data_IF_650789118586
#
_entry.id   IF_650789118586
#
_cell.length_a   1.000
_cell.length_b   1.000
_cell.length_c   1.000
_cell.angle_alpha   90.00
_cell.angle_beta   90.00
_cell.angle_gamma   90.00
#
_symmetry.space_group_name_H-M   'P 1'
#
loop_
_entity.id
_entity.type
_entity.pdbx_description
1 polymer ?
#
# COMPACT_ATOMS: atom_id res chain seq x y z
N UNK A 1 2.46 42.39 23.35
CA UNK A 1 1.19 41.66 22.87
C UNK A 1 1.77 40.36 23.40
N UNK A 2 0.27 39.60 24.52
CA UNK A 2 0.73 37.88 24.39
C UNK A 2 0.23 37.10 22.81
N UNK A 3 0.89 36.83 22.63
CA UNK A 3 1.07 35.74 21.73
C UNK A 3 0.21 34.70 22.65
N UNK A 4 -0.86 34.83 22.12
CA UNK A 4 -2.20 33.58 22.70
C UNK A 4 -1.93 31.75 22.18
N UNK A 5 -0.36 31.36 21.84
CA UNK A 5 -0.25 29.99 21.36
C UNK A 5 -1.01 29.34 22.05
N UNK A 6 -2.08 29.05 21.42
CA UNK A 6 -2.70 27.24 21.99
C UNK A 6 -1.86 26.18 21.55
N UNK A 7 -1.05 25.94 22.95
CA UNK A 7 0.21 24.81 22.75
C UNK A 7 -0.16 23.43 22.59
N UNK A 8 -1.51 23.42 22.39
CA UNK A 8 -1.79 22.02 22.54
C UNK A 8 -2.86 21.82 20.77
N UNK A 9 -3.09 23.22 20.68
CA UNK A 9 -3.25 22.51 18.86
C UNK A 9 -1.92 22.36 17.80
N UNK A 10 -0.98 23.70 18.36
CA UNK A 10 0.46 23.11 17.46
C UNK A 10 1.26 21.95 17.55
N UNK A 11 0.79 20.94 18.94
CA UNK A 11 1.26 20.04 19.37
C UNK A 11 0.42 18.17 18.84
N UNK A 12 -0.43 18.88 18.36
CA UNK A 12 -2.00 17.79 17.73
C UNK A 12 -1.68 18.04 15.87
N UNK A 13 -0.88 19.33 15.08
CA UNK A 13 -0.72 19.44 13.97
C UNK A 13 0.74 18.75 14.04
N UNK A 14 1.76 18.76 14.52
CA UNK A 14 3.01 18.22 14.59
C UNK A 14 2.95 16.83 14.67
N UNK A 15 2.13 16.09 15.33
CA UNK A 15 1.45 14.55 15.58
C UNK A 15 1.28 14.05 13.95
N UNK A 16 -0.05 15.10 13.62
CA UNK A 16 -0.77 14.72 11.94
C UNK A 16 0.66 14.78 10.94
N UNK A 17 1.66 15.36 11.07
CA UNK A 17 2.46 15.37 10.07
C UNK A 17 3.39 14.49 10.57
N UNK A 18 3.70 14.26 11.79
CA UNK A 18 4.85 12.78 11.50
C UNK A 18 4.20 11.22 11.34
N UNK A 19 2.51 11.38 11.25
CA UNK A 19 2.37 10.32 11.14
C UNK A 19 1.99 9.96 9.78
N UNK A 20 1.87 11.33 8.74
CA UNK A 20 1.56 11.27 7.54
C UNK A 20 3.07 10.77 6.79
N UNK A 21 3.98 11.51 7.13
CA UNK A 21 4.82 10.96 6.84
C UNK A 21 5.47 9.25 7.08
N UNK A 22 5.18 8.83 8.28
CA UNK A 22 5.22 7.63 8.33
C UNK A 22 4.49 6.75 7.64
N UNK A 23 3.48 7.22 7.20
CA UNK A 23 2.34 7.04 6.71
C UNK A 23 3.03 6.67 5.34
N UNK A 24 3.41 7.84 4.34
CA UNK A 24 4.58 7.93 3.27
C UNK A 24 5.61 7.10 3.05
N UNK A 25 6.57 6.62 4.37
CA UNK A 25 7.33 6.34 4.32
C UNK A 25 7.20 4.53 4.48
N UNK A 26 6.46 4.21 4.75
CA UNK A 26 5.36 2.48 5.17
C UNK A 26 5.31 1.88 3.60
N UNK A 27 4.65 3.50 2.74
CA UNK A 27 3.71 2.67 1.37
C UNK A 27 4.39 2.51 0.35
N UNK A 28 5.92 3.71 0.94
CA UNK A 28 6.98 3.46 -0.03
C UNK A 28 7.40 2.05 -0.70
N UNK A 29 7.80 1.18 0.56
CA UNK A 29 7.71 -0.09 0.09
C UNK A 29 6.50 -1.00 -0.11
N UNK A 30 5.70 -0.76 -0.55
CA UNK A 30 4.61 -1.18 -0.96
C UNK A 30 5.15 -1.71 -2.94
N UNK A 31 4.69 -3.02 -3.40
CA UNK A 31 5.11 -3.10 -4.29
C UNK A 31 4.09 -1.82 -5.59
N UNK A 32 4.55 -0.52 -6.01
CA UNK A 32 3.99 -0.44 -6.68
C UNK A 32 4.82 -0.09 -7.88
N UNK A 33 5.47 -1.08 -8.60
CA UNK A 33 5.48 -1.19 -10.04
C UNK A 33 4.08 -1.56 -10.90
N UNK A 34 3.64 -2.44 -10.66
CA UNK A 34 2.47 -2.77 -11.40
C UNK A 34 1.37 -1.43 -11.80
N UNK A 35 1.07 -0.59 -10.94
CA UNK A 35 0.61 0.91 -10.96
C UNK A 35 1.03 1.42 -12.22
N UNK A 36 2.17 1.21 -12.66
CA UNK A 36 2.97 1.64 -13.92
C UNK A 36 2.88 0.86 -15.13
N UNK A 37 3.25 -0.59 -14.71
CA UNK A 37 3.06 -1.32 -15.59
C UNK A 37 2.35 -1.61 -16.51
N UNK A 38 1.09 -2.06 -15.82
CA UNK A 38 -0.49 -2.79 -15.83
C UNK A 38 -0.65 -4.15 -16.25
N UNK A 39 0.91 -4.48 -14.89
CA UNK A 39 0.92 -6.03 -14.88
C UNK A 39 1.53 -6.55 -13.43
N UNK A 40 1.11 -7.48 -12.92
CA UNK A 40 1.59 -7.91 -11.18
C UNK A 40 2.38 -9.18 -11.71
N UNK A 41 3.70 -9.08 -11.59
CA UNK A 41 4.08 -10.42 -11.67
C UNK A 41 5.15 -10.74 -10.42
N UNK A 42 4.92 -12.43 -10.81
CA UNK A 42 5.78 -13.24 -9.39
C UNK A 42 7.17 -12.98 -9.42
N UNK A 43 7.46 -13.59 -8.17
CA UNK A 43 9.25 -13.63 -8.06
C UNK A 43 9.79 -15.07 -9.16
N UNK A 44 9.48 -15.22 -9.86
CA UNK A 44 9.67 -16.30 -10.99
C UNK A 44 9.59 -16.03 -12.21
N UNK A 45 8.87 -14.07 -12.23
CA UNK A 45 8.82 -13.63 -13.39
C UNK A 45 7.50 -13.87 -14.57
N UNK A 46 6.76 -14.86 -13.45
CA UNK A 46 5.10 -15.44 -14.00
C UNK A 46 4.38 -14.00 -14.20
N UNK A 47 3.77 -13.54 -15.01
CA UNK A 47 2.27 -12.60 -15.06
C UNK A 47 1.48 -13.15 -14.57
N UNK A 48 0.80 -12.59 -12.67
CA UNK A 48 -0.50 -13.13 -12.51
C UNK A 48 -1.54 -12.45 -12.84
N UNK A 49 -1.50 -11.33 -13.18
CA UNK A 49 -2.42 -10.37 -13.77
C UNK A 49 -1.94 -9.54 -14.40
N UNK A 50 -3.11 -8.97 -15.51
CA UNK A 50 -2.65 -8.33 -16.76
C UNK A 50 -3.64 -7.10 -17.19
N UNK A 51 -3.63 -6.03 -17.70
CA UNK A 51 -4.19 -5.24 -17.95
C UNK A 51 -4.79 -4.29 -17.04
N UNK A 52 -4.12 -4.19 -15.81
CA UNK A 52 -4.19 -3.70 -14.50
C UNK A 52 -4.70 -2.02 -15.15
N UNK A 53 -5.58 -1.51 -13.86
CA UNK A 53 -5.75 0.21 -13.97
C UNK A 53 -4.57 0.75 -13.17
N UNK A 54 -4.22 1.80 -14.10
CA UNK A 54 -2.97 2.82 -13.65
C UNK A 54 -3.22 3.92 -12.66
N UNK A 55 -4.20 4.07 -12.44
CA UNK A 55 -5.09 4.79 -11.46
C UNK A 55 -3.64 5.33 -10.08
N UNK A 56 -3.66 6.34 -10.27
CA UNK A 56 -2.33 6.69 -9.16
C UNK A 56 -3.19 7.77 -7.17
N UNK A 57 -4.37 7.75 -7.86
CA UNK A 57 -4.86 8.28 -6.29
C UNK A 57 -6.53 7.86 -6.71
N UNK A 58 -7.02 7.66 -5.47
CA UNK A 58 -8.47 7.23 -4.87
C UNK A 58 -8.52 5.37 -4.51
N UNK A 59 -9.15 4.95 -4.43
CA UNK A 59 -9.40 3.66 -3.68
C UNK A 59 -10.24 2.67 -5.26
N UNK A 60 -10.74 3.91 -6.09
CA UNK A 60 -11.45 2.77 -6.56
C UNK A 60 -11.40 3.38 -8.51
N UNK A 61 -11.46 2.21 -9.16
CA UNK A 61 -11.44 2.08 -10.62
C UNK A 61 -12.52 1.56 -11.43
N UNK A 62 -13.35 1.76 -12.10
CA UNK A 62 -14.92 0.89 -12.82
C UNK A 62 -15.09 0.16 -11.60
N UNK A 63 -15.44 0.94 -10.24
CA UNK A 63 -16.04 -0.32 -9.36
C UNK A 63 -15.33 -0.70 -8.42
N UNK A 64 -14.32 -1.52 -8.91
CA UNK A 64 -13.12 -1.95 -8.05
C UNK A 64 -11.92 -1.59 -7.29
N UNK A 65 -11.67 -1.67 -6.50
CA UNK A 65 -10.34 -1.73 -5.36
C UNK A 65 -8.82 -1.04 -6.67
N UNK A 66 -8.75 -0.04 -7.26
CA UNK A 66 -7.48 0.29 -8.04
C UNK A 66 -6.30 -0.73 -7.56
N UNK A 67 -5.24 -0.75 -8.57
CA UNK A 67 -4.27 -1.71 -8.23
C UNK A 67 -3.53 -0.91 -7.28
N UNK A 68 -3.09 0.62 -6.94
CA UNK A 68 -2.67 1.48 -6.27
C UNK A 68 -3.11 1.38 -4.75
N UNK A 69 -4.71 1.00 -4.68
CA UNK A 69 -5.35 0.70 -3.60
C UNK A 69 -4.96 -0.22 -2.95
N UNK A 70 -4.51 -1.68 -3.70
CA UNK A 70 -4.57 -2.65 -3.91
C UNK A 70 -2.77 -3.15 -2.93
N UNK A 71 -2.04 -2.31 -3.95
CA UNK A 71 -0.96 -2.38 -3.54
C UNK A 71 -0.29 -1.66 -1.84
N UNK A 72 -0.88 -0.52 -1.74
CA UNK A 72 -0.98 0.15 -0.29
C UNK A 72 -2.01 -0.53 0.28
N UNK A 73 -2.81 -1.09 0.46
CA UNK A 73 -3.41 -2.38 1.26
C UNK A 73 -2.43 -3.67 1.36
N UNK A 74 -1.91 -4.11 0.63
CA UNK A 74 -1.29 -5.30 0.86
C UNK A 74 0.07 -5.18 1.80
N UNK A 75 0.69 -3.55 1.79
CA UNK A 75 1.66 -3.56 2.21
C UNK A 75 1.21 -3.05 4.07
N UNK A 76 -0.27 -2.06 4.06
CA UNK A 76 -0.25 -1.74 5.55
C UNK A 76 -0.59 -2.62 6.20
N UNK A 77 -1.62 -3.65 5.85
CA UNK A 77 -2.38 -5.06 6.12
C UNK A 77 -1.25 -6.21 6.29
N UNK A 78 0.25 -6.25 5.80
CA UNK A 78 0.89 -7.09 5.64
C UNK A 78 0.43 -8.33 6.76
N UNK A 79 0.40 -7.93 7.84
CA UNK A 79 0.44 -9.45 8.55
C UNK A 79 -0.76 -10.08 8.60
N UNK A 80 -1.76 -9.02 8.01
CA UNK A 80 -3.44 -9.91 7.78
C UNK A 80 -3.35 -11.20 6.96
N UNK A 81 -4.37 -12.19 7.79
CA UNK A 81 -4.44 -13.67 8.08
C UNK A 81 -5.86 -13.42 6.71
N UNK A 82 -5.12 -13.97 5.09
CA UNK A 82 -5.93 -14.19 3.91
C UNK A 82 -6.51 -15.99 4.39
N UNK A 83 -5.78 -16.59 4.36
CA UNK A 83 -6.15 -17.99 4.32
C UNK A 83 -5.20 -18.84 5.20
N UNK A 84 -6.04 -19.97 5.98
CA UNK A 84 -5.50 -20.99 6.91
C UNK A 84 -5.48 -21.88 6.38
N UNK A 85 -4.24 -22.86 6.05
CA UNK A 85 -4.31 -24.22 5.42
C UNK A 85 -3.84 -25.09 6.41
N UNK A 86 -4.82 -26.21 6.66
CA UNK A 86 -5.21 -27.01 7.32
C UNK A 86 -3.53 -27.95 7.63
N UNK A 87 -3.57 -28.51 9.35
CA UNK A 87 -2.79 -29.82 8.68
C UNK A 87 -2.98 -30.79 8.15
N UNK A 88 -1.99 -31.63 7.19
CA UNK A 88 -2.32 -32.42 6.40
C UNK A 88 -0.90 -33.20 6.58
N UNK A 89 -1.14 -34.74 6.75
CA UNK A 89 -0.74 -36.04 6.76
C UNK A 89 -0.91 -37.13 5.41
N UNK A 90 1.08 -37.35 5.06
CA UNK A 90 0.95 -37.97 4.16
C UNK A 90 1.27 -39.72 4.75
N UNK A 91 0.43 -40.14 4.60
CA UNK A 91 0.62 -41.68 5.71
C UNK A 91 1.64 -42.81 4.92
N UNK A 92 1.79 -42.40 3.64
CA UNK A 92 3.17 -43.30 2.65
C UNK A 92 4.32 -42.90 2.87
N UNK A 93 4.39 -41.91 3.69
CA UNK A 93 5.87 -41.53 4.29
C UNK A 93 5.93 -40.88 5.86
N UNK A 94 4.56 -41.46 6.48
CA UNK A 94 4.64 -41.10 7.94
C UNK A 94 5.19 -39.31 8.07
N UNK A 95 4.68 -38.47 7.67
CA UNK A 95 5.19 -37.15 7.44
C UNK A 95 3.73 -36.47 7.47
N UNK A 96 3.99 -35.45 8.60
CA UNK A 96 2.97 -34.48 8.62
C UNK A 96 3.54 -32.95 8.42
N UNK A 97 2.34 -32.09 7.93
CA UNK A 97 2.78 -30.98 7.73
C UNK A 97 1.53 -30.06 8.76
N UNK A 98 2.33 -29.21 9.40
CA UNK A 98 1.35 -28.50 10.50
C UNK A 98 0.75 -26.92 9.61
N UNK A 99 -0.48 -26.71 10.09
CA UNK A 99 -1.16 -25.78 9.53
C UNK A 99 -0.30 -24.76 9.70
N UNK A 100 -0.63 -24.18 8.12
CA UNK A 100 -0.17 -22.76 7.62
C UNK A 100 -0.93 -21.39 7.63
N UNK A 101 -0.62 -20.13 8.32
CA UNK A 101 -0.78 -19.04 7.66
C UNK A 101 -0.49 -18.39 6.92
N UNK A 102 -1.34 -18.12 5.78
CA UNK A 102 -0.91 -17.22 4.57
C UNK A 102 -1.43 -15.68 5.01
N UNK A 103 -0.43 -14.90 5.23
CA UNK A 103 -0.61 -13.85 5.04
C UNK A 103 -1.04 -12.33 3.91
N UNK A 104 -1.24 -11.29 3.85
CA UNK A 104 -1.08 -10.60 2.60
C UNK A 104 0.06 -10.36 2.50
N UNK A 105 0.88 -10.06 3.04
CA UNK A 105 2.56 -10.34 2.99
C UNK A 105 3.07 -9.83 1.74
N UNK A 106 2.75 -8.54 1.76
CA UNK A 106 2.77 -7.42 0.72
C UNK A 106 2.63 -8.10 -0.59
N UNK A 107 1.81 -8.54 -0.30
CA UNK A 107 1.63 -9.56 -2.18
C UNK A 107 0.37 -9.05 -2.52
N UNK A 108 0.43 -7.88 -3.73
CA UNK A 108 -1.08 -7.26 -4.27
C UNK A 108 -2.39 -8.20 -4.99
N UNK A 109 -1.61 -9.65 -5.63
CA UNK A 109 -2.38 -10.47 -5.67
C UNK A 109 -3.11 -11.30 -4.75
N UNK A 110 -2.87 -10.93 -3.86
CA UNK A 110 -3.62 -11.97 -2.24
C UNK A 110 -4.95 -10.19 -1.54
N UNK A 111 -4.81 -9.31 -2.36
CA UNK A 111 -5.82 -7.90 -2.52
C UNK A 111 -6.98 -8.40 -3.25
N UNK A 112 -8.13 -9.01 -3.10
CA UNK A 112 -9.20 -8.40 -3.78
C UNK A 112 -9.47 -7.71 -4.72
N UNK A 113 -9.98 -7.40 -5.78
CA UNK A 113 -10.57 -6.69 -6.42
C UNK A 113 -11.87 -5.95 -6.02
N UNK A 114 -12.28 -6.26 -4.90
CA UNK A 114 -13.91 -6.25 -4.00
C UNK A 114 -13.75 -6.02 -2.45
N UNK A 115 -12.50 -6.49 -2.21
CA UNK A 115 -12.27 -6.83 -0.70
C UNK A 115 -12.09 -5.12 -0.13
N UNK A 116 -12.38 -5.39 1.02
CA UNK A 116 -12.77 -4.41 2.12
C UNK A 116 -11.62 -3.52 2.59
N UNK A 117 -10.87 -2.64 2.22
CA UNK A 117 -9.79 -1.71 2.42
C UNK A 117 -10.31 -1.74 4.07
N UNK A 118 -8.57 -1.01 4.11
CA UNK A 118 -8.95 -0.75 5.67
C UNK A 118 -8.81 0.94 5.68
N UNK A 119 -9.06 1.59 7.06
CA UNK A 119 -9.70 2.84 7.23
C UNK A 119 -8.15 3.53 6.69
N UNK A 120 -6.93 3.46 7.06
CA UNK A 120 -5.87 4.04 6.64
C UNK A 120 -5.21 3.70 5.26
N UNK A 121 -5.26 2.80 4.52
CA UNK A 121 -5.58 2.89 3.05
C UNK A 121 -6.23 3.84 2.38
N UNK A 122 -7.64 3.54 2.71
CA UNK A 122 -8.71 4.48 1.99
C UNK A 122 -8.27 6.15 2.45
N UNK A 123 -8.05 6.43 3.29
CA UNK A 123 -7.43 7.92 3.98
C UNK A 123 -5.78 8.28 3.39
N UNK A 124 -5.08 7.26 3.09
CA UNK A 124 -3.94 7.29 2.17
C UNK A 124 -3.91 7.41 1.47
N UNK A 125 -5.02 6.40 0.16
CA UNK A 125 -4.76 6.63 -1.40
C UNK A 125 -5.90 7.71 -1.78
N UNK A 126 -7.07 8.58 -1.10
CA UNK A 126 -7.44 9.32 -1.48
C UNK A 126 -6.66 10.65 -1.20
N UNK A 127 -6.02 10.67 -0.35
CA UNK A 127 -4.86 12.60 -0.02
C UNK A 127 -3.70 12.25 -1.43
N UNK A 128 -3.07 11.30 -0.76
CA UNK A 128 -1.24 10.69 -1.24
C UNK A 128 -1.85 10.10 -2.64
N UNK A 129 -1.92 10.82 -3.98
CA UNK A 129 -1.43 10.39 -5.32
C UNK A 129 0.24 10.20 -5.69
N UNK A 130 0.23 8.62 -6.31
CA UNK A 130 1.62 8.49 -6.42
C UNK A 130 2.19 9.39 -7.78
N UNK A 131 3.26 9.64 -7.59
CA UNK A 131 3.36 10.48 -8.89
C UNK A 131 5.12 9.77 -9.77
N UNK A 132 5.80 9.00 -8.85
CA UNK A 132 6.57 8.34 -9.46
C UNK A 132 7.29 7.31 -8.39
N UNK A 133 7.57 6.31 -9.05
CA UNK A 133 8.11 4.88 -8.41
C UNK A 133 9.42 4.39 -8.74
N UNK A 134 10.56 4.18 -8.13
CA UNK A 134 11.64 3.37 -8.84
C UNK A 134 11.80 2.34 -7.85
N UNK A 135 11.42 1.03 -8.11
CA UNK A 135 12.23 0.12 -7.53
C UNK A 135 13.24 -0.06 -7.14
N UNK A 136 13.19 -1.17 -6.15
CA UNK A 136 14.73 -0.94 -5.94
C UNK A 136 15.60 -1.81 -6.61
N UNK A 137 16.91 -1.07 -7.16
CA UNK A 137 18.13 -1.17 -8.04
C UNK A 137 19.38 -1.80 -7.38
N UNK A 138 19.93 -2.10 -8.36
CA UNK A 138 21.46 -3.12 -7.49
C UNK A 138 22.11 -2.83 -7.40
N UNK A 139 21.75 -0.90 -7.07
CA UNK A 139 22.63 -0.16 -6.07
C UNK A 139 22.15 0.16 -4.80
N UNK A 140 21.20 -0.42 -4.36
CA UNK A 140 20.18 -0.34 -3.33
C UNK A 140 19.44 0.65 -2.93
N UNK A 141 19.01 1.42 -3.65
CA UNK A 141 17.94 2.90 -4.30
C UNK A 141 16.48 2.35 -4.29
N UNK A 142 16.09 2.10 -3.85
CA UNK A 142 14.46 2.98 -4.11
C UNK A 142 13.90 4.26 -3.98
N UNK A 143 12.98 4.64 -4.54
CA UNK A 143 12.39 6.29 -4.15
C UNK A 143 11.04 6.18 -4.83
N UNK A 144 10.07 6.85 -3.76
CA UNK A 144 8.93 6.54 -4.31
C UNK A 144 8.28 7.97 -4.19
N UNK A 145 7.46 9.47 -5.12
CA UNK A 145 7.26 10.42 -4.89
C UNK A 145 5.31 9.89 -4.78
N UNK A 146 5.15 10.42 -3.52
CA UNK A 146 3.38 11.17 -2.98
C UNK A 146 3.46 12.66 -3.48
N UNK A 147 2.65 12.94 -4.05
CA UNK A 147 2.07 13.86 -3.44
C UNK A 147 0.65 14.24 -2.59
N UNK A 148 0.52 15.07 -2.10
CA UNK A 148 -0.35 15.38 -0.78
C UNK A 148 -1.33 16.35 -1.33
N UNK A 149 -2.54 15.72 -1.90
CA UNK A 149 -3.65 16.20 -2.37
C UNK A 149 -4.11 17.60 -1.57
N UNK A 150 -4.05 17.21 -0.11
CA UNK A 150 -4.83 17.89 0.94
C UNK A 150 -4.41 19.43 0.45
N UNK A 151 -2.87 19.56 0.74
CA UNK A 151 -1.87 20.83 0.08
C UNK A 151 -2.28 21.52 -1.03
N UNK A 152 -2.72 20.77 -1.77
CA UNK A 152 -3.00 21.35 -3.31
C UNK A 152 -3.64 22.67 -3.70
N UNK A 153 -4.41 23.08 -2.67
CA UNK A 153 -4.79 24.66 -2.60
C UNK A 153 -3.67 25.41 -2.56
N UNK A 154 -2.44 25.36 -2.70
CA UNK A 154 -1.28 26.19 -3.57
C UNK A 154 -1.52 26.66 -4.59
N UNK A 155 -2.44 28.07 -4.29
CA UNK A 155 -2.84 29.07 -5.08
C UNK A 155 -1.62 29.28 -6.43
N UNK A 156 -1.78 29.28 -7.69
CA UNK A 156 -0.89 29.57 -8.81
C UNK A 156 -0.45 31.06 -8.55
N UNK A 157 0.70 30.99 -7.55
CA UNK A 157 2.01 32.66 -7.38
C UNK A 157 2.84 32.47 -8.46
N UNK A 158 2.18 32.90 -9.87
CA UNK A 158 3.76 32.82 -10.69
C UNK A 158 3.58 32.58 -11.60
#
# INVERSE_FOLDING_TARGET
>A
MSKNIKTQEAKLDLITKFLDYANCADASYALLDPVFTGVIIDKQEKELEKDLDTQRLGDKHNNQNSTYARAIQARFEQNKIVKIEPKYCISLINTCFDSKEITLDNDISRVGLNDALSKRTIDFINRFKLLKHQPNTTSGFSATLFEDTEDNNQSNIG
#
